data_IF_825954312766
#
_entry.id   IF_825954312766
#
_cell.length_a   1.000
_cell.length_b   1.000
_cell.length_c   1.000
_cell.angle_alpha   90.00
_cell.angle_beta   90.00
_cell.angle_gamma   90.00
#
_symmetry.space_group_name_H-M   'P 1'
#
loop_
_entity.id
_entity.type
_entity.pdbx_description
1 polymer ?
#
# COMPACT_ATOMS: atom_id res chain seq x y z
N UNK A 1 12.22 -1.65 4.35
CA UNK A 1 11.26 -0.47 4.02
C UNK A 1 10.19 -1.41 3.62
N UNK A 2 8.89 -1.05 3.80
CA UNK A 2 7.84 -1.57 3.12
C UNK A 2 7.78 -1.48 1.58
N UNK A 3 8.11 -0.10 0.91
CA UNK A 3 8.31 0.09 -0.51
C UNK A 3 8.96 -0.97 -0.78
N UNK A 4 10.01 -1.16 -0.62
CA UNK A 4 11.18 -2.25 -0.65
C UNK A 4 10.32 -3.27 -1.16
N UNK A 5 10.33 -3.66 0.13
CA UNK A 5 8.90 -5.38 0.02
C UNK A 5 8.29 -5.52 -0.83
N UNK A 6 7.48 -4.33 -1.05
CA UNK A 6 6.43 -4.17 -2.68
C UNK A 6 7.35 -4.37 -3.80
N UNK A 7 8.38 -4.28 -3.68
CA UNK A 7 9.06 -3.90 -4.81
C UNK A 7 9.68 -5.33 -5.30
N UNK A 8 10.17 -6.14 -4.09
CA UNK A 8 10.67 -7.42 -4.02
C UNK A 8 9.81 -8.07 -4.26
N UNK A 9 8.77 -8.06 -4.23
CA UNK A 9 6.95 -9.40 -3.96
C UNK A 9 6.31 -8.73 -5.40
N UNK A 10 6.79 -7.80 -6.19
CA UNK A 10 6.06 -7.27 -7.19
C UNK A 10 5.54 -8.03 -8.09
N UNK A 11 6.53 -9.04 -8.76
CA UNK A 11 6.04 -9.96 -9.54
C UNK A 11 5.15 -10.90 -9.47
N UNK A 12 5.18 -11.36 -7.45
CA UNK A 12 4.26 -12.60 -7.13
C UNK A 12 2.86 -11.70 -7.31
N UNK A 13 2.53 -10.53 -6.85
CA UNK A 13 0.90 -9.82 -6.64
C UNK A 13 0.81 -9.70 -8.58
N UNK A 14 1.62 -9.10 -9.38
CA UNK A 14 1.09 -9.04 -10.72
C UNK A 14 0.92 -9.92 -11.29
N UNK A 15 1.29 -11.38 -10.75
CA UNK A 15 0.56 -12.98 -11.22
C UNK A 15 -0.74 -13.39 -10.97
N UNK A 16 -1.27 -12.31 -9.62
CA UNK A 16 -2.56 -12.18 -9.03
C UNK A 16 -3.51 -11.34 -9.08
N UNK A 17 -3.16 -10.95 -10.91
CA UNK A 17 -3.66 -10.04 -11.49
C UNK A 17 -3.98 -8.44 -10.42
N UNK A 18 -3.35 -8.30 -9.77
CA UNK A 18 -3.22 -7.06 -9.01
C UNK A 18 -2.10 -6.34 -9.30
N UNK A 19 -2.58 -5.08 -8.75
CA UNK A 19 -1.83 -3.97 -8.94
C UNK A 19 -1.12 -3.34 -7.81
N UNK A 20 -0.04 -2.66 -7.29
CA UNK A 20 0.24 -1.45 -5.99
C UNK A 20 -0.46 -0.53 -6.15
N UNK A 21 -0.38 0.44 -5.02
CA UNK A 21 -0.63 1.63 -5.80
C UNK A 21 -0.18 2.39 -3.85
N UNK A 22 1.54 2.90 -3.85
CA UNK A 22 1.36 3.74 -2.22
C UNK A 22 0.93 4.93 -2.40
N UNK A 23 0.75 5.12 -1.37
CA UNK A 23 0.02 6.86 -0.60
C UNK A 23 0.64 7.42 0.34
N UNK A 24 0.86 8.50 -0.06
CA UNK A 24 1.56 9.20 1.01
C UNK A 24 1.19 10.69 1.04
N UNK A 25 1.42 11.62 2.22
CA UNK A 25 1.17 12.99 2.04
C UNK A 25 2.19 13.89 1.87
N UNK A 26 3.27 13.22 1.13
CA UNK A 26 4.66 14.03 0.39
C UNK A 26 4.36 14.28 -1.29
N UNK A 27 4.77 15.54 -1.45
CA UNK A 27 4.73 16.35 -2.60
C UNK A 27 4.95 14.85 -4.02
N UNK A 28 4.12 14.90 -5.28
CA UNK A 28 4.18 14.20 -6.29
C UNK A 28 5.56 14.37 -6.57
N UNK A 29 6.30 15.41 -6.77
CA UNK A 29 7.94 15.85 -7.24
C UNK A 29 8.46 14.49 -6.14
N UNK A 30 8.29 14.95 -5.11
CA UNK A 30 9.58 14.01 -4.03
C UNK A 30 9.12 12.30 -3.95
N UNK A 31 7.69 11.70 -4.30
CA UNK A 31 7.33 10.64 -4.60
C UNK A 31 7.80 9.91 -6.01
N UNK A 32 7.94 10.94 -6.89
CA UNK A 32 8.51 11.10 -7.96
C UNK A 32 10.13 10.07 -7.93
N UNK A 33 10.42 11.11 -7.55
CA UNK A 33 12.08 11.36 -6.75
C UNK A 33 12.42 9.42 -6.19
N UNK A 34 11.72 9.49 -5.17
CA UNK A 34 11.81 8.67 -4.05
C UNK A 34 11.76 6.91 -4.65
N UNK A 35 10.49 6.52 -5.76
CA UNK A 35 10.12 5.70 -6.70
C UNK A 35 11.29 5.55 -7.39
N UNK A 36 12.04 6.47 -8.29
CA UNK A 36 13.02 6.33 -9.15
C UNK A 36 14.12 5.91 -8.10
N UNK A 37 14.49 6.68 -6.98
CA UNK A 37 15.78 5.83 -6.71
C UNK A 37 15.70 4.41 -5.98
N UNK A 38 14.56 3.79 -5.90
CA UNK A 38 14.25 3.00 -4.89
C UNK A 38 14.08 1.98 -6.37
N UNK A 39 13.80 2.35 -7.51
CA UNK A 39 13.58 1.50 -8.24
C UNK A 39 12.34 0.93 -8.34
N UNK A 40 11.07 1.57 -7.76
CA UNK A 40 9.92 1.23 -7.54
C UNK A 40 9.28 0.52 -9.04
N UNK A 41 8.38 -0.44 -9.10
CA UNK A 41 7.90 -0.97 -10.26
C UNK A 41 6.19 -0.61 -10.46
N UNK A 42 6.01 0.28 -9.04
CA UNK A 42 4.24 0.70 -8.92
C UNK A 42 4.48 1.70 -8.78
N UNK A 43 3.01 2.51 -9.09
CA UNK A 43 2.73 3.75 -8.79
C UNK A 43 2.50 4.47 -7.40
N UNK A 44 3.49 5.72 -7.26
CA UNK A 44 2.91 6.01 -6.05
C UNK A 44 1.76 7.80 -5.89
N UNK A 45 1.03 7.92 -5.25
CA UNK A 45 -0.19 8.80 -5.22
C UNK A 45 0.33 9.75 -4.25
N UNK A 46 0.42 11.07 -4.47
CA UNK A 46 0.11 12.27 -3.55
C UNK A 46 -0.79 12.72 -2.62
N UNK A 47 -1.32 12.48 -1.34
CA UNK A 47 -2.17 12.56 -0.69
C UNK A 47 -2.38 14.17 0.37
N UNK A 48 -1.99 14.91 -0.53
CA UNK A 48 -0.99 16.52 -0.09
C UNK A 48 -2.26 16.79 0.97
N UNK A 49 -3.23 16.82 0.29
CA UNK A 49 -4.55 17.41 1.72
C UNK A 49 -5.10 16.31 2.47
N UNK A 50 -4.84 15.17 2.56
CA UNK A 50 -4.81 14.25 3.20
C UNK A 50 -6.16 13.33 3.29
N UNK A 51 -6.83 13.78 1.68
CA UNK A 51 -8.43 13.53 2.06
C UNK A 51 -8.30 11.88 1.53
N UNK A 52 -7.75 10.99 0.98
CA UNK A 52 -7.27 9.72 1.00
C UNK A 52 -7.55 9.01 2.60
N UNK A 53 -5.87 9.58 3.51
CA UNK A 53 -5.89 9.35 4.46
C UNK A 53 -7.65 9.24 5.15
N UNK A 54 -8.17 10.35 5.38
CA UNK A 54 -9.69 10.64 6.29
C UNK A 54 -10.25 9.66 5.30
N UNK A 55 -10.47 9.32 4.10
CA UNK A 55 -11.80 8.37 4.06
C UNK A 55 -11.61 7.09 4.58
N UNK A 56 -10.33 6.37 4.06
CA UNK A 56 -10.02 4.94 4.60
C UNK A 56 -9.34 4.95 6.33
N UNK A 57 -9.98 6.28 7.23
CA UNK A 57 -9.24 5.87 8.04
C UNK A 57 -8.23 5.65 8.74
N UNK A 58 -7.05 5.98 8.26
CA UNK A 58 -5.85 5.90 8.56
C UNK A 58 -5.06 6.65 9.73
N UNK A 59 -6.03 7.22 10.17
CA UNK A 59 -5.79 8.17 11.38
C UNK A 59 -5.48 7.86 12.05
N UNK A 60 -4.21 8.03 13.44
CA UNK A 60 -3.43 7.67 14.32
C UNK A 60 -4.40 8.04 15.82
N UNK A 61 -4.97 7.51 16.62
CA UNK A 61 -5.90 7.31 17.75
C UNK A 61 -6.06 8.37 18.67
N UNK A 62 -4.23 9.25 18.44
CA UNK A 62 -3.95 10.52 19.49
C UNK A 62 -3.44 11.58 18.52
N UNK A 63 -3.31 11.67 17.27
CA UNK A 63 -3.14 13.01 16.63
C UNK A 63 -1.68 13.47 16.16
N UNK A 64 -0.81 12.55 16.02
CA UNK A 64 0.78 12.67 15.69
C UNK A 64 1.10 11.73 14.39
N UNK A 65 1.21 11.50 13.19
CA UNK A 65 1.51 10.82 12.29
C UNK A 65 0.39 10.10 11.19
N UNK A 66 0.90 9.22 10.21
CA UNK A 66 0.23 8.71 9.73
C UNK A 66 0.58 7.10 10.04
N UNK A 67 -1.12 6.64 10.16
CA UNK A 67 -0.66 4.67 10.75
C UNK A 67 -0.61 3.99 9.04
N UNK A 68 0.37 2.78 9.58
CA UNK A 68 1.02 2.58 8.19
C UNK A 68 0.24 1.24 7.69
N UNK A 69 -1.03 1.20 7.22
CA UNK A 69 -1.97 0.26 6.52
C UNK A 69 -1.86 -0.17 5.08
N UNK A 70 -2.19 -1.41 4.99
CA UNK A 70 -2.11 -2.12 3.57
C UNK A 70 -3.66 -2.35 3.60
N UNK A 71 -4.13 -2.34 2.76
CA UNK A 71 -6.12 -2.57 2.04
C UNK A 71 -5.27 -3.13 0.73
N UNK A 72 -6.16 -4.57 0.62
CA UNK A 72 -6.68 -5.30 -0.44
C UNK A 72 -8.00 -5.20 -1.09
N UNK A 73 -7.86 -4.76 -1.92
CA UNK A 73 -9.58 -4.04 -2.65
C UNK A 73 -9.74 -4.80 -4.22
N UNK A 74 -10.59 -5.50 -3.87
CA UNK A 74 -11.37 -6.28 -5.09
C UNK A 74 -11.74 -5.64 -6.42
N UNK A 75 -11.93 -5.98 -7.73
CA UNK A 75 -12.15 -5.00 -8.56
C UNK A 75 -13.77 -4.39 -8.42
N UNK A 76 -14.65 -5.01 -7.75
CA UNK A 76 -15.80 -4.23 -7.43
C UNK A 76 -15.89 -2.98 -6.46
N UNK A 77 -14.42 -2.83 -6.01
CA UNK A 77 -14.79 -1.67 -4.78
C UNK A 77 -14.51 -2.09 -3.54
N UNK A 78 -14.57 -3.36 -3.44
CA UNK A 78 -14.73 -4.08 -2.02
C UNK A 78 -13.32 -4.34 -1.15
N UNK A 79 -13.27 -3.60 -0.36
CA UNK A 79 -11.93 -3.78 0.74
C UNK A 79 -12.34 -5.47 1.67
N UNK A 80 -11.42 -6.53 0.66
CA UNK A 80 -11.35 -7.53 1.43
C UNK A 80 -10.22 -8.05 2.40
N UNK A 81 -9.17 -6.87 2.70
CA UNK A 81 -8.16 -6.88 3.99
C UNK A 81 -7.89 -5.17 4.19
N UNK A 82 -7.78 -5.15 5.56
CA UNK A 82 -7.13 -4.43 6.16
C UNK A 82 -6.20 -4.14 6.77
N UNK A 83 -4.97 -4.26 6.79
CA UNK A 83 -3.75 -4.76 7.65
C UNK A 83 -2.87 -3.66 8.18
N UNK A 84 -3.09 -3.47 9.51
CA UNK A 84 -2.39 -2.54 10.10
C UNK A 84 -1.53 -2.68 10.99
N UNK A 85 -0.31 -2.78 10.75
CA UNK A 85 1.00 -2.77 11.93
C UNK A 85 2.25 -1.64 11.43
N UNK A 86 2.06 -0.74 12.19
CA UNK A 86 3.44 0.21 12.47
C UNK A 86 4.34 -0.42 11.99
N UNK A 87 5.26 -0.78 12.83
CA UNK A 87 6.83 -1.25 12.55
C UNK A 87 7.09 -2.60 12.24
N UNK A 88 5.88 -3.07 11.56
CA UNK A 88 6.53 -4.43 10.64
C UNK A 88 6.55 -4.52 9.36
N UNK A 89 7.24 -3.34 8.80
CA UNK A 89 7.54 -3.44 7.30
C UNK A 89 7.48 -4.60 6.94
N UNK A 90 7.68 -5.53 6.90
CA UNK A 90 7.75 -6.70 5.64
C UNK A 90 6.71 -7.60 5.89
N UNK A 91 5.83 -7.44 6.67
CA UNK A 91 4.62 -8.15 6.93
C UNK A 91 3.60 -7.76 6.39
N UNK A 92 3.38 -6.68 5.41
CA UNK A 92 2.33 -5.80 4.46
C UNK A 92 2.68 -6.88 2.87
N UNK A 93 3.47 -7.16 2.66
CA UNK A 93 3.64 -7.60 1.22
C UNK A 93 3.40 -9.02 1.44
N UNK A 94 3.75 -9.79 2.50
CA UNK A 94 3.41 -11.29 3.03
C UNK A 94 1.84 -11.20 2.71
N UNK A 95 1.29 -10.27 3.97
CA UNK A 95 -0.26 -10.13 4.27
C UNK A 95 -1.05 -9.74 2.75
N UNK A 96 -0.68 -9.45 2.01
CA UNK A 96 -1.57 -8.75 1.09
C UNK A 96 -1.35 -10.11 -0.29
N UNK A 97 -0.11 -10.64 -0.18
CA UNK A 97 -0.30 -11.85 -0.89
C UNK A 97 -1.06 -13.39 -0.66
N UNK A 98 -0.62 -13.09 0.45
CA UNK A 98 -1.58 -14.08 1.17
C UNK A 98 -3.14 -13.96 1.09
N UNK A 99 -3.93 -12.68 1.21
CA UNK A 99 -5.11 -12.31 0.82
C UNK A 99 -4.90 -12.69 -0.84
N UNK A 100 -4.62 -12.05 -1.52
CA UNK A 100 -4.85 -11.97 -3.16
C UNK A 100 -4.74 -13.87 -3.35
N UNK A 101 -4.31 -14.57 -3.12
CA UNK A 101 -4.11 -16.28 -3.15
C UNK A 101 -5.45 -16.77 -2.62
N UNK A 102 -5.65 -16.45 -1.47
CA UNK A 102 -6.91 -16.44 -1.13
C UNK A 102 -8.35 -16.32 -2.11
N UNK A 103 -8.36 -15.26 -2.63
CA UNK A 103 -9.10 -14.38 -3.74
C UNK A 103 -8.91 -15.08 -4.96
N UNK A 104 -8.27 -15.50 -5.88
CA UNK A 104 -7.97 -16.32 -6.41
C UNK A 104 -8.86 -18.14 -6.72
N UNK A 105 -8.46 -18.32 -5.75
CA UNK A 105 -8.77 -19.50 -5.19
C UNK A 105 -10.51 -19.78 -4.81
N UNK A 106 -10.97 -18.77 -4.91
CA UNK A 106 -12.81 -18.83 -4.59
C UNK A 106 -13.24 -18.57 -5.77
#
# INVERSE_FOLDING_TARGET
>A
MEAAEFRDSHNNISQSDAVVLGISTDAAAALDAFALELGLPYSLASDRAGEVRRLYDVQRRFGLGTSRVTYVIDPSGKIQSAYHNEFATKSHAHHAIEILRTLRDS
#
